data_IF_078037968497
#
_entry.id   IF_078037968497
#
_cell.length_a   1.000
_cell.length_b   1.000
_cell.length_c   1.000
_cell.angle_alpha   90.00
_cell.angle_beta   90.00
_cell.angle_gamma   90.00
#
_symmetry.space_group_name_H-M   'P 1'
#
loop_
_entity.id
_entity.type
_entity.pdbx_description
1 polymer ?
#
# COMPACT_ATOMS: atom_id res chain seq x y z
N UNK A 1 -6.68 5.11 -10.78
CA UNK A 1 -5.79 4.42 -11.49
C UNK A 1 -5.56 2.85 -11.16
N UNK A 2 -5.60 2.36 -10.20
CA UNK A 2 -5.74 0.84 -10.10
C UNK A 2 -6.18 -0.11 -10.98
N UNK A 3 -7.46 0.15 -10.59
CA UNK A 3 -8.41 0.07 -11.53
C UNK A 3 -8.25 -0.44 -13.08
N UNK A 4 -7.81 0.97 -13.25
CA UNK A 4 -7.28 0.95 -14.94
C UNK A 4 -6.42 -0.03 -15.51
N UNK A 5 -5.30 0.26 -14.42
CA UNK A 5 -3.85 -0.43 -14.34
C UNK A 5 -4.44 -1.92 -14.41
N UNK A 6 -5.62 -2.30 -14.01
CA UNK A 6 -6.19 -4.18 -13.93
C UNK A 6 -6.47 -4.82 -14.76
N UNK A 7 -7.44 -3.69 -14.87
CA UNK A 7 -8.27 -4.09 -16.32
C UNK A 7 -8.56 -3.61 -17.63
N UNK A 8 -7.45 -2.76 -17.42
CA UNK A 8 -7.42 -2.30 -18.90
C UNK A 8 -6.09 -2.88 -19.92
N UNK A 9 -5.19 -3.26 -18.97
CA UNK A 9 -3.79 -3.78 -19.32
C UNK A 9 -3.92 -5.06 -19.45
N UNK A 10 -3.72 -6.04 -21.15
CA UNK A 10 -3.74 -7.42 -21.13
C UNK A 10 -2.47 -7.77 -20.45
N UNK A 11 -1.31 -7.05 -20.24
CA UNK A 11 -0.21 -7.73 -19.69
C UNK A 11 -0.38 -7.76 -18.23
N UNK A 12 -0.80 -7.21 -17.69
CA UNK A 12 -1.15 -7.14 -16.08
C UNK A 12 -2.09 -8.58 -15.63
N UNK A 13 -3.36 -8.45 -16.59
CA UNK A 13 -4.54 -9.45 -16.68
C UNK A 13 -3.91 -11.04 -16.20
N UNK A 14 -2.81 -11.70 -16.98
CA UNK A 14 -2.45 -12.55 -16.85
C UNK A 14 -1.20 -12.63 -15.76
N UNK A 15 -0.53 -12.08 -15.11
CA UNK A 15 -0.06 -12.19 -14.17
C UNK A 15 -0.56 -11.72 -12.95
N UNK A 16 -1.78 -11.35 -12.70
CA UNK A 16 -2.42 -10.97 -11.44
C UNK A 16 -2.85 -12.01 -10.63
N UNK A 17 -2.07 -13.09 -10.65
CA UNK A 17 -2.40 -13.98 -9.22
C UNK A 17 -1.43 -14.70 -8.75
N UNK A 18 -1.62 -16.00 -7.55
CA UNK A 18 -0.77 -16.23 -7.19
C UNK A 18 0.44 -17.80 -7.90
N UNK A 19 0.14 -17.71 -8.85
CA UNK A 19 1.29 -18.27 -9.82
C UNK A 19 2.33 -16.78 -9.99
N UNK A 20 1.84 -15.96 -10.00
CA UNK A 20 3.23 -14.87 -10.55
C UNK A 20 3.39 -14.14 -9.26
N UNK A 21 2.37 -13.85 -8.38
CA UNK A 21 3.29 -12.82 -7.38
C UNK A 21 2.96 -13.76 -5.95
N UNK A 22 4.33 -13.32 -5.77
CA UNK A 22 4.77 -14.08 -4.00
C UNK A 22 4.41 -12.88 -3.08
N UNK A 23 4.43 -11.82 -3.17
CA UNK A 23 3.75 -11.19 -1.84
C UNK A 23 2.71 -9.69 -2.24
N UNK A 24 2.02 -9.07 -1.91
CA UNK A 24 1.57 -7.73 -2.19
C UNK A 24 2.04 -6.78 -0.38
N UNK A 25 2.52 -6.13 -0.81
CA UNK A 25 2.97 -4.84 0.15
C UNK A 25 2.34 -3.36 -0.14
N UNK A 26 1.46 -3.00 1.44
CA UNK A 26 1.10 -1.78 0.95
C UNK A 26 1.40 -1.25 2.54
N UNK A 27 2.40 0.06 2.31
CA UNK A 27 3.07 1.09 2.95
C UNK A 27 2.48 1.92 3.08
N UNK A 28 2.18 2.96 4.33
CA UNK A 28 2.02 4.06 4.50
C UNK A 28 2.87 4.60 5.93
N UNK A 29 3.66 5.86 5.32
CA UNK A 29 4.92 6.07 6.67
C UNK A 29 4.50 7.75 6.32
N UNK A 30 4.63 8.25 8.04
CA UNK A 30 4.97 9.45 8.13
C UNK A 30 6.15 9.89 8.60
N UNK A 31 6.63 10.42 8.76
CA UNK A 31 8.08 10.97 9.03
C UNK A 31 7.93 12.12 10.55
N UNK A 32 6.56 12.29 10.46
CA UNK A 32 6.41 12.69 12.06
C UNK A 32 5.72 12.09 12.89
N UNK A 33 5.89 12.71 14.22
CA UNK A 33 4.80 12.09 15.22
C UNK A 33 3.47 12.36 15.52
N UNK A 34 3.21 12.50 16.60
CA UNK A 34 1.53 13.12 17.05
C UNK A 34 1.24 14.46 16.95
N UNK A 35 2.60 15.47 17.09
CA UNK A 35 2.68 16.56 17.01
C UNK A 35 1.70 17.26 17.84
N UNK A 36 1.68 16.78 19.11
CA UNK A 36 1.16 17.21 20.41
C UNK A 36 -0.04 17.24 20.58
N UNK A 37 -0.86 16.04 19.24
CA UNK A 37 -2.48 15.64 19.09
C UNK A 37 -2.42 13.46 19.81
N UNK A 38 -1.44 13.41 20.59
CA UNK A 38 -1.35 12.12 20.77
C UNK A 38 -2.34 11.76 21.61
N UNK A 39 -2.68 12.60 22.85
CA UNK A 39 -4.40 11.96 23.07
C UNK A 39 -5.03 11.27 22.83
N UNK A 40 -5.41 12.12 21.78
CA UNK A 40 -6.68 12.02 20.91
C UNK A 40 -6.11 10.80 19.97
N UNK A 41 -4.96 10.17 19.44
CA UNK A 41 -4.60 9.13 18.82
C UNK A 41 -4.51 8.08 19.74
N UNK A 42 -4.31 8.40 20.91
CA UNK A 42 -4.15 7.33 22.11
C UNK A 42 -4.94 6.34 22.31
N UNK A 43 -6.84 7.03 22.04
CA UNK A 43 -7.80 6.64 22.22
C UNK A 43 -8.16 5.51 20.87
N UNK A 44 -7.34 5.45 19.89
CA UNK A 44 -7.44 4.44 18.56
C UNK A 44 -6.67 3.78 17.86
N UNK A 45 -5.22 4.24 18.27
CA UNK A 45 -4.49 4.05 17.96
C UNK A 45 -4.06 3.64 15.82
N UNK A 46 -2.92 3.26 15.63
CA UNK A 46 -2.50 3.33 14.16
C UNK A 46 -3.68 2.09 13.31
N UNK A 47 -3.89 1.27 13.83
CA UNK A 47 -4.56 -0.20 12.97
C UNK A 47 -5.75 0.78 12.95
N UNK A 48 -6.64 1.40 13.96
CA UNK A 48 -7.90 2.15 13.63
C UNK A 48 -7.79 3.94 12.52
N UNK A 49 -6.76 4.24 13.05
CA UNK A 49 -6.38 5.57 12.05
C UNK A 49 -6.19 5.34 10.30
N UNK A 50 -5.27 4.51 10.28
CA UNK A 50 -4.61 4.30 8.82
C UNK A 50 -4.87 2.84 8.29
N UNK A 51 -4.98 1.78 8.89
CA UNK A 51 -5.15 -0.03 8.66
C UNK A 51 -5.99 -0.50 8.07
N UNK A 52 -7.25 0.44 9.28
CA UNK A 52 -9.00 -0.25 8.50
C UNK A 52 -9.48 0.37 7.64
N UNK A 53 -8.85 1.40 7.73
CA UNK A 53 -9.68 2.54 6.97
C UNK A 53 -8.87 2.39 5.16
N UNK A 54 -7.69 3.25 4.90
CA UNK A 54 -7.30 3.60 3.99
C UNK A 54 -6.44 2.29 3.51
N UNK A 55 -5.43 1.35 4.58
CA UNK A 55 -5.11 0.21 3.86
C UNK A 55 -5.66 -0.68 3.27
N UNK A 56 -6.64 -1.33 3.79
CA UNK A 56 -7.96 -2.07 3.66
C UNK A 56 -8.60 -1.49 2.28
N UNK A 57 -9.27 -0.42 2.21
CA UNK A 57 -9.11 0.37 0.80
C UNK A 57 -8.69 -0.43 0.03
N UNK A 58 -7.45 0.24 -0.09
CA UNK A 58 -6.15 -0.10 -0.99
C UNK A 58 -6.02 -1.48 -1.46
N UNK A 59 -5.99 -2.26 0.13
CA UNK A 59 -5.91 -3.88 -0.47
C UNK A 59 -6.99 -4.42 -1.47
N UNK A 60 -8.58 -3.93 -1.03
CA UNK A 60 -9.72 -4.21 -1.87
C UNK A 60 -9.71 -3.92 -2.99
N UNK A 61 -8.87 -2.73 -3.46
CA UNK A 61 -8.93 -2.29 -4.88
C UNK A 61 -7.66 -3.19 -5.89
N UNK A 62 -7.03 -3.49 -5.16
CA UNK A 62 -5.54 -4.48 -5.40
C UNK A 62 -6.08 -6.09 -6.08
N UNK A 63 -7.34 -6.41 -4.64
CA UNK A 63 -6.98 -7.71 -4.73
C UNK A 63 -8.58 -8.19 -5.71
N UNK A 64 -9.42 -7.24 -5.49
CA UNK A 64 -10.92 -7.84 -6.16
C UNK A 64 -10.56 -8.37 -7.46
N UNK A 65 -11.77 -9.16 -8.45
CA UNK A 65 -12.49 -9.66 -9.12
C UNK A 65 -12.40 -8.39 -10.18
N UNK A 66 -12.53 -8.63 -11.28
CA UNK A 66 -12.77 -7.94 -12.13
C UNK A 66 -14.52 -7.22 -11.96
N UNK A 67 -14.88 -6.52 -11.78
CA UNK A 67 -16.39 -6.06 -11.81
C UNK A 67 -16.96 -6.47 -12.93
N UNK A 68 -18.41 -6.14 -13.23
CA UNK A 68 -19.23 -6.73 -14.13
C UNK A 68 -19.06 -5.53 -15.75
N UNK A 69 -19.34 -4.27 -14.68
CA UNK A 69 -19.03 -3.11 -15.08
C UNK A 69 -18.41 -1.53 -14.70
N UNK A 70 -18.11 -0.85 -14.86
CA UNK A 70 -17.92 -0.13 -14.15
C UNK A 70 -18.65 1.26 -12.95
N UNK A 71 -20.06 0.45 -13.32
CA UNK A 71 -20.88 0.95 -12.29
C UNK A 71 -20.53 1.00 -10.53
N UNK A 72 -21.03 1.59 -10.09
CA UNK A 72 -20.06 1.98 -8.59
C UNK A 72 -20.21 0.74 -8.13
N UNK A 73 -21.76 0.05 -7.31
CA UNK A 73 -22.36 -1.38 -7.05
C UNK A 73 -21.45 -2.31 -7.53
N UNK A 74 -21.23 -2.65 -8.65
CA UNK A 74 -20.69 -4.05 -9.38
C UNK A 74 -19.24 -3.98 -9.14
N UNK A 75 -18.57 -2.25 -8.60
CA UNK A 75 -16.63 -2.48 -7.90
C UNK A 75 -17.28 -2.85 -6.30
N UNK A 76 -17.94 -2.00 -5.96
CA UNK A 76 -18.50 -2.26 -4.41
C UNK A 76 -18.73 -3.62 -4.27
N UNK A 77 -19.94 -4.65 -4.72
CA UNK A 77 -19.75 -5.99 -4.86
C UNK A 77 -18.41 -6.58 -4.48
N UNK A 78 -17.51 -6.70 -5.53
CA UNK A 78 -16.18 -7.05 -5.77
C UNK A 78 -15.37 -6.79 -4.60
N UNK A 79 -15.16 -5.24 -4.04
CA UNK A 79 -14.73 -4.88 -3.07
C UNK A 79 -14.59 -6.04 -1.61
N UNK A 80 -16.15 -5.72 -1.77
CA UNK A 80 -16.95 -6.60 -0.48
C UNK A 80 -16.69 -8.66 -0.43
N UNK A 81 -16.93 -8.65 -1.79
CA UNK A 81 -16.23 -9.88 -2.23
C UNK A 81 -14.64 -10.82 -1.04
N UNK A 82 -14.01 -9.59 -1.28
CA UNK A 82 -12.69 -9.57 -0.81
C UNK A 82 -12.42 -9.42 0.50
N UNK A 83 -13.05 -8.82 1.15
CA UNK A 83 -13.28 -8.33 2.61
C UNK A 83 -13.80 -9.51 2.86
N UNK A 84 -14.92 -10.24 2.60
CA UNK A 84 -15.32 -11.69 3.18
C UNK A 84 -14.58 -12.80 3.27
N UNK A 85 -13.46 -12.70 2.03
CA UNK A 85 -12.99 -13.45 2.16
C UNK A 85 -11.36 -13.58 2.82
N UNK A 86 -10.88 -12.44 3.82
CA UNK A 86 -10.19 -12.33 4.79
C UNK A 86 -9.96 -13.12 5.88
N UNK A 87 -9.17 -13.80 6.47
CA UNK A 87 -9.12 -14.55 6.98
C UNK A 87 -8.85 -13.39 8.49
N UNK A 88 -9.68 -13.98 9.82
CA UNK A 88 -9.06 -12.82 10.85
C UNK A 88 -7.80 -13.04 11.25
N UNK A 89 -6.93 -12.08 11.79
CA UNK A 89 -5.10 -12.08 11.77
C UNK A 89 -5.55 -12.49 13.88
N UNK A 90 -4.64 -13.22 13.57
CA UNK A 90 -4.50 -13.49 15.07
C UNK A 90 -2.88 -12.85 15.30
N UNK A 91 -2.46 -12.36 16.69
CA UNK A 91 -1.36 -11.74 17.13
C UNK A 91 0.06 -12.37 16.56
N UNK A 92 0.25 -13.50 16.39
CA UNK A 92 0.93 -14.01 15.68
C UNK A 92 1.44 -13.57 13.72
N UNK A 93 0.34 -12.96 13.49
CA UNK A 93 0.37 -12.26 12.20
C UNK A 93 0.55 -10.79 12.35
N UNK A 94 0.69 -10.24 13.73
CA UNK A 94 0.92 -8.82 13.73
C UNK A 94 2.09 -8.88 14.54
N UNK A 95 2.82 -7.40 13.88
CA UNK A 95 4.35 -6.82 15.02
C UNK A 95 3.47 -5.70 14.97
N UNK A 96 3.66 -5.03 16.31
CA UNK A 96 3.35 -3.27 16.88
C UNK A 96 4.63 -3.20 17.21
N UNK A 97 4.72 -1.58 17.12
CA UNK A 97 5.52 -0.69 17.22
C UNK A 97 4.97 0.77 18.35
N UNK A 98 5.87 1.32 18.97
CA UNK A 98 5.91 2.54 19.96
C UNK A 98 7.23 3.60 19.47
N UNK A 99 6.93 4.39 19.22
CA UNK A 99 7.87 5.34 18.80
C UNK A 99 8.92 5.81 19.75
N UNK A 100 9.80 6.03 19.72
CA UNK A 100 10.59 6.83 21.10
C UNK A 100 11.41 8.20 20.55
N UNK A 101 11.82 8.89 21.11
CA UNK A 101 12.84 9.91 20.96
C UNK A 101 14.17 9.42 20.46
N UNK A 102 14.65 10.22 19.27
CA UNK A 102 15.91 9.77 18.64
C UNK A 102 16.84 10.79 19.51
N UNK A 103 18.40 10.26 20.16
CA UNK A 103 18.89 11.36 21.13
C UNK A 103 19.80 12.21 20.14
N UNK A 104 19.76 11.70 18.85
CA UNK A 104 20.88 12.21 18.21
C UNK A 104 19.86 13.22 17.30
N UNK A 105 18.94 13.06 17.03
CA UNK A 105 17.98 13.66 16.54
C UNK A 105 17.62 15.38 16.84
N UNK A 106 16.72 16.21 15.98
CA UNK A 106 16.71 17.88 16.69
C UNK A 106 15.01 17.66 16.38
N UNK A 107 14.43 18.88 17.20
CA UNK A 107 13.19 19.18 17.31
C UNK A 107 12.29 17.91 17.85
N UNK A 108 11.22 17.91 17.00
CA UNK A 108 10.03 16.80 17.31
C UNK A 108 10.63 15.56 17.27
N UNK A 109 11.87 15.09 16.66
CA UNK A 109 12.71 14.00 16.39
C UNK A 109 13.52 13.68 17.79
N UNK A 110 13.54 14.30 19.16
CA UNK A 110 14.13 14.13 20.30
C UNK A 110 12.92 13.83 20.83
N UNK A 111 11.75 13.73 20.63
CA UNK A 111 10.11 12.62 21.58
C UNK A 111 9.70 11.73 20.94
N UNK A 112 9.60 11.12 22.29
CA UNK A 112 9.23 9.80 22.29
C UNK A 112 7.48 10.16 21.83
N UNK A 113 7.00 9.23 21.78
CA UNK A 113 4.97 8.77 21.83
C UNK A 113 4.74 9.36 23.45
N UNK A 114 5.47 8.87 24.34
CA UNK A 114 5.63 8.95 25.93
C UNK A 114 5.52 10.60 26.36
N UNK A 115 6.43 11.31 25.63
CA UNK A 115 7.01 12.53 25.70
C UNK A 115 5.96 13.40 25.66
N UNK A 116 4.59 13.03 24.75
CA UNK A 116 3.39 13.85 24.77
C UNK A 116 2.86 14.37 25.92
N UNK A 117 2.81 15.66 26.57
CA UNK A 117 2.12 15.55 27.51
C UNK A 117 0.82 15.29 27.33
N UNK A 118 -0.23 14.83 26.13
CA UNK A 118 -1.48 14.52 25.87
C UNK A 118 -1.79 13.22 26.30
N UNK A 119 -1.01 12.45 26.25
CA UNK A 119 -0.62 10.64 26.30
C UNK A 119 -0.37 10.50 27.74
N UNK A 120 -1.32 9.29 27.86
CA UNK A 120 -0.85 8.37 29.01
C UNK A 120 0.37 7.89 29.41
N UNK A 121 1.37 8.61 30.35
CA UNK A 121 2.67 7.75 30.46
C UNK A 121 2.99 6.26 30.48
N UNK A 122 1.63 5.01 30.80
CA UNK A 122 1.97 3.83 30.53
C UNK A 122 0.97 3.72 29.30
N UNK A 123 1.00 4.50 28.08
CA UNK A 123 -0.05 4.12 26.93
C UNK A 123 0.55 3.15 26.71
N UNK A 124 -0.09 1.83 25.72
CA UNK A 124 0.66 1.12 25.03
C UNK A 124 0.42 0.88 24.23
N UNK A 125 -0.51 2.04 23.04
CA UNK A 125 -0.90 2.56 21.85
C UNK A 125 -0.12 2.25 20.95
N UNK A 126 -0.17 1.39 19.79
CA UNK A 126 0.91 1.43 18.61
C UNK A 126 0.44 2.36 17.67
N UNK A 127 1.58 3.00 17.31
CA UNK A 127 2.24 4.26 16.95
C UNK A 127 2.92 3.67 15.30
N UNK A 128 3.12 2.55 15.30
CA UNK A 128 3.39 1.68 14.18
C UNK A 128 2.70 0.07 14.22
N UNK A 129 2.40 -0.35 13.18
CA UNK A 129 1.69 -1.22 12.90
C UNK A 129 2.21 -2.66 11.91
N UNK A 130 2.84 -3.25 11.43
CA UNK A 130 2.52 -4.32 10.48
C UNK A 130 1.65 -5.89 10.26
N UNK A 131 0.71 -6.21 9.37
CA UNK A 131 -0.07 -7.59 9.67
C UNK A 131 -0.02 -8.01 8.66
N UNK A 132 -0.30 -9.31 8.75
CA UNK A 132 0.36 -10.39 7.33
C UNK A 132 -1.64 -10.96 7.11
N UNK A 133 -2.08 -10.09 6.13
CA UNK A 133 -3.41 -10.66 5.86
C UNK A 133 -3.29 -11.60 4.71
N UNK A 134 -4.26 -13.04 4.69
CA UNK A 134 -4.64 -13.57 4.06
C UNK A 134 -5.76 -14.03 3.22
N UNK A 135 -5.91 -13.85 2.09
CA UNK A 135 -7.28 -13.94 1.36
C UNK A 135 -7.52 -15.48 1.02
N UNK A 136 -8.52 -15.72 0.99
CA UNK A 136 -9.05 -17.45 1.18
C UNK A 136 -9.75 -17.08 -0.20
N UNK A 137 -9.53 -17.39 -1.47
CA UNK A 137 -9.80 -17.16 -2.44
C UNK A 137 -9.04 -17.96 -3.53
N UNK A 138 -9.57 -18.31 -5.31
CA UNK A 138 -8.83 -18.87 -5.90
C UNK A 138 -7.49 -17.93 -6.19
N UNK A 139 -8.13 -17.06 -6.34
CA UNK A 139 -6.85 -15.93 -6.68
C UNK A 139 -5.55 -16.09 -6.36
N UNK A 140 -6.09 -15.65 -4.53
CA UNK A 140 -5.06 -15.38 -3.68
C UNK A 140 -4.34 -16.32 -2.61
N UNK A 141 -4.93 -17.77 -2.97
CA UNK A 141 -4.39 -18.66 -1.84
C UNK A 141 -2.84 -18.75 -1.77
N UNK A 142 -2.28 -18.51 -0.60
CA UNK A 142 -1.06 -18.83 0.00
C UNK A 142 -0.18 -17.43 -0.48
N UNK A 143 -1.16 -16.37 -0.97
CA UNK A 143 -0.42 -15.05 -1.08
C UNK A 143 -0.21 -13.61 -0.22
N UNK A 144 0.80 -13.68 0.85
CA UNK A 144 0.65 -12.71 2.22
C UNK A 144 0.45 -11.44 1.42
N UNK A 145 -0.62 -10.55 2.26
CA UNK A 145 -0.74 -9.41 2.04
C UNK A 145 -0.29 -8.55 3.35
N UNK A 146 0.86 -8.45 3.23
CA UNK A 146 1.30 -7.33 3.86
C UNK A 146 0.97 -5.71 4.18
N UNK A 147 -0.39 -5.75 5.57
CA UNK A 147 0.00 -4.00 5.17
C UNK A 147 1.08 -3.59 6.61
N UNK A 148 1.43 -2.46 6.18
CA UNK A 148 2.93 -1.61 7.67
C UNK A 148 2.02 0.00 7.02
N UNK A 149 2.13 0.19 8.06
CA UNK A 149 1.69 1.86 8.78
C UNK A 149 2.33 2.06 9.79
N UNK A 150 2.89 3.16 10.16
CA UNK A 150 2.98 3.87 11.13
C UNK A 150 3.78 5.06 11.10
N UNK A 151 3.85 6.45 12.31
CA UNK A 151 4.33 7.74 12.15
C UNK A 151 5.57 7.73 12.70
N UNK A 152 6.76 9.11 12.91
CA UNK A 152 7.27 9.03 13.10
C UNK A 152 8.49 7.95 12.49
N UNK A 153 8.71 7.64 11.06
CA UNK A 153 9.12 6.85 10.25
C UNK A 153 10.30 7.52 9.19
N UNK A 154 11.01 7.32 8.68
CA UNK A 154 11.98 7.53 7.63
C UNK A 154 11.98 8.73 7.04
N UNK A 155 10.28 8.68 6.12
CA UNK A 155 10.10 9.22 5.04
C UNK A 155 8.52 9.32 4.71
N UNK A 156 7.96 10.49 4.55
CA UNK A 156 6.60 10.15 3.68
C UNK A 156 6.48 9.26 3.03
N UNK A 157 5.59 8.27 2.43
CA UNK A 157 5.30 7.61 1.33
C UNK A 157 3.82 6.56 1.62
N UNK A 158 3.09 6.92 1.27
CA UNK A 158 2.27 5.66 0.23
C UNK A 158 2.18 5.08 -0.84
N UNK A 159 2.19 3.78 -0.38
CA UNK A 159 2.73 2.90 -1.78
C UNK A 159 1.83 1.36 -1.98
N UNK A 160 1.67 0.60 -3.05
CA UNK A 160 1.44 -0.59 -3.08
C UNK A 160 3.18 -1.10 -3.91
N UNK A 161 3.34 -2.49 -3.55
CA UNK A 161 4.18 -3.12 -4.19
C UNK A 161 3.67 -4.37 -4.12
N UNK A 162 4.03 -5.30 -5.44
CA UNK A 162 3.63 -6.38 -6.14
C UNK A 162 4.46 -6.99 -6.42
N UNK A 163 5.26 -8.05 -5.53
CA UNK A 163 6.46 -8.42 -6.21
C UNK A 163 6.28 -9.87 -6.26
N UNK A 164 6.64 -9.97 -7.75
CA UNK A 164 6.62 -11.59 -8.91
C UNK A 164 7.24 -13.00 -7.94
N UNK A 165 6.81 -13.74 -7.85
CA UNK A 165 7.61 -14.84 -7.72
C UNK A 165 9.15 -15.27 -8.95
N UNK A 166 10.21 -15.51 -8.07
CA UNK A 166 11.63 -15.78 -9.44
C UNK A 166 11.09 -16.71 -10.29
N UNK A 167 12.16 -16.65 -11.24
CA UNK A 167 11.80 -17.29 -12.86
C UNK A 167 11.85 -19.11 -12.53
N UNK A 168 11.31 -19.50 -13.14
CA UNK A 168 11.40 -20.78 -13.28
C UNK A 168 12.57 -21.40 -14.18
N UNK A 169 13.59 -21.96 -13.44
CA UNK A 169 14.85 -22.64 -14.61
C UNK A 169 15.49 -21.69 -14.68
N UNK A 170 15.77 -20.63 -13.62
CA UNK A 170 16.82 -19.82 -14.16
C UNK A 170 18.27 -20.43 -14.57
N UNK A 171 18.76 -19.42 -15.65
CA UNK A 171 19.95 -19.73 -16.47
C UNK A 171 20.62 -18.95 -16.22
N UNK A 172 20.44 -17.86 -15.17
CA UNK A 172 21.47 -16.44 -14.71
C UNK A 172 21.81 -17.15 -13.68
N UNK A 173 22.35 -18.49 -13.00
CA UNK A 173 23.21 -18.78 -11.76
C UNK A 173 22.47 -17.99 -10.34
N UNK A 174 21.57 -17.71 -10.15
CA UNK A 174 20.86 -16.89 -9.28
C UNK A 174 20.65 -15.58 -8.90
N UNK A 175 21.52 -15.30 -10.38
CA UNK A 175 22.09 -13.30 -10.29
C UNK A 175 20.38 -12.60 -10.59
N UNK A 176 19.48 -13.62 -10.79
CA UNK A 176 17.77 -12.79 -10.55
C UNK A 176 17.67 -12.09 -9.76
N UNK A 177 16.73 -10.71 -10.37
CA UNK A 177 15.98 -11.03 -8.86
C UNK A 177 14.24 -10.28 -9.15
N UNK A 178 13.53 -10.67 -8.03
CA UNK A 178 12.51 -10.98 -8.65
C UNK A 178 11.70 -9.34 -8.88
N UNK A 179 10.83 -9.49 -10.18
CA UNK A 179 10.14 -8.27 -10.70
C UNK A 179 9.18 -7.69 -9.40
N UNK A 180 9.26 -6.45 -9.50
CA UNK A 180 8.25 -5.73 -9.07
C UNK A 180 7.69 -4.69 -9.26
N UNK A 181 6.00 -4.48 -9.45
CA UNK A 181 5.29 -3.56 -9.90
C UNK A 181 4.81 -2.75 -8.61
N UNK A 182 5.47 -1.58 -8.65
CA UNK A 182 5.17 -0.12 -7.44
C UNK A 182 4.49 0.64 -7.98
N UNK A 183 3.16 1.16 -7.33
CA UNK A 183 2.27 2.09 -7.34
C UNK A 183 2.34 3.24 -6.31
N UNK A 184 3.10 4.18 -6.49
CA UNK A 184 3.48 5.05 -5.39
C UNK A 184 2.11 6.12 -5.54
N UNK A 185 1.61 6.21 -4.41
CA UNK A 185 0.69 6.62 -4.03
C UNK A 185 0.67 8.71 -3.68
N UNK A 186 1.67 8.97 -2.73
CA UNK A 186 2.07 10.12 -2.43
C UNK A 186 3.59 9.58 -1.71
N UNK A 187 4.38 10.63 -1.50
CA UNK A 187 4.16 12.00 -2.60
C UNK A 187 5.09 11.34 -4.27
N UNK A 188 5.36 12.28 -4.72
CA UNK A 188 5.74 12.08 -6.12
C UNK A 188 5.30 10.24 -7.40
N UNK A 189 3.53 10.75 -7.57
CA UNK A 189 3.15 9.84 -7.78
C UNK A 189 3.34 9.00 -9.28
N UNK A 190 3.98 7.83 -8.91
CA UNK A 190 4.51 7.07 -10.04
C UNK A 190 3.96 5.67 -10.09
N UNK A 191 4.37 5.07 -11.23
CA UNK A 191 4.30 3.84 -11.82
C UNK A 191 5.11 3.68 -12.24
N UNK A 192 6.16 2.17 -11.45
CA UNK A 192 7.03 1.67 -12.43
C UNK A 192 7.11 -0.03 -12.08
N UNK A 193 8.19 -0.54 -12.84
CA UNK A 193 8.17 -2.24 -12.70
C UNK A 193 9.89 -2.27 -12.88
N UNK A 194 9.78 -2.62 -11.71
CA UNK A 194 11.32 -3.58 -11.57
C UNK A 194 11.99 -4.55 -12.43
N UNK A 195 12.43 -4.73 -12.89
CA UNK A 195 13.20 -5.95 -14.02
C UNK A 195 14.73 -6.26 -14.21
N UNK A 196 14.76 -7.35 -14.90
CA UNK A 196 16.31 -7.49 -15.22
C UNK A 196 16.26 -7.29 -16.34
N UNK A 197 17.81 -6.49 -16.94
CA UNK A 197 18.18 -6.18 -18.12
C UNK A 197 19.82 -6.97 -18.02
N UNK A 198 20.02 -6.77 -19.51
CA UNK A 198 20.89 -6.61 -19.96
C UNK A 198 22.61 -5.49 -19.19
N UNK A 199 23.37 -5.46 -18.37
CA UNK A 199 24.06 -4.71 -18.32
C UNK A 199 24.61 -3.78 -19.58
N UNK A 200 24.46 -2.43 -19.30
CA UNK A 200 25.20 -1.40 -20.79
C UNK A 200 26.71 -1.58 -21.33
N UNK A 201 27.14 -2.80 -21.67
CA UNK A 201 28.22 -2.42 -22.57
C UNK A 201 28.58 -4.44 -22.83
N UNK A 202 29.91 -4.84 -23.00
CA UNK A 202 30.08 -5.98 -23.51
C UNK A 202 29.90 -7.25 -22.73
N UNK A 203 29.48 -6.95 -21.62
CA UNK A 203 29.71 -8.42 -20.47
C UNK A 203 28.24 -8.76 -20.79
N UNK A 204 27.84 -9.72 -20.56
CA UNK A 204 26.66 -10.65 -20.41
C UNK A 204 26.14 -10.53 -18.87
N UNK A 205 26.61 -9.98 -18.10
CA UNK A 205 26.08 -9.22 -16.81
C UNK A 205 24.43 -8.87 -16.87
N UNK A 206 23.57 -9.39 -15.98
CA UNK A 206 22.34 -8.92 -15.71
C UNK A 206 22.61 -7.79 -14.45
N UNK A 207 21.83 -6.83 -14.64
CA UNK A 207 20.80 -5.96 -13.67
C UNK A 207 20.15 -5.90 -13.41
N UNK A 208 19.49 -5.17 -12.22
CA UNK A 208 17.94 -4.79 -12.07
C UNK A 208 17.84 -3.12 -12.81
N UNK A 209 16.96 -3.32 -13.65
CA UNK A 209 16.31 -1.58 -13.92
C UNK A 209 14.71 -1.31 -13.27
N UNK A 210 14.72 -0.55 -14.41
CA UNK A 210 13.04 -0.21 -14.02
C UNK A 210 12.29 0.56 -15.46
N UNK A 211 11.27 -0.12 -15.56
CA UNK A 211 10.22 1.14 -16.63
C UNK A 211 9.38 1.55 -15.77
N UNK A 212 9.78 3.60 -16.08
CA UNK A 212 9.21 4.16 -15.36
C UNK A 212 8.00 5.40 -15.58
N UNK A 213 7.17 5.42 -15.16
CA UNK A 213 6.09 6.39 -15.61
C UNK A 213 5.75 7.98 -13.92
N UNK A 214 6.91 8.33 -13.52
CA UNK A 214 6.66 9.51 -12.60
C UNK A 214 5.68 10.80 -13.46
N UNK A 215 4.69 11.14 -13.11
CA UNK A 215 3.46 11.50 -13.23
C UNK A 215 4.02 13.41 -13.49
N UNK A 216 5.13 13.71 -12.50
CA UNK A 216 5.59 15.18 -12.33
C UNK A 216 6.47 15.26 -14.10
N UNK A 217 7.14 14.12 -14.33
CA UNK A 217 7.83 14.57 -15.63
C UNK A 217 7.27 14.20 -16.79
N UNK A 218 6.15 13.38 -16.77
CA UNK A 218 5.27 13.03 -18.12
C UNK A 218 4.37 13.70 -18.29
N UNK A 219 3.39 14.99 -17.21
CA UNK A 219 2.31 15.39 -17.05
C UNK A 219 2.61 16.87 -16.58
N UNK A 220 3.70 17.47 -16.74
CA UNK A 220 4.29 18.53 -16.31
C UNK A 220 3.01 19.64 -16.14
N UNK A 221 1.96 19.49 -17.28
CA UNK A 221 1.00 20.64 -17.32
C UNK A 221 -0.47 20.20 -16.46
N UNK A 222 -0.61 19.24 -15.89
CA UNK A 222 -2.19 18.98 -15.98
C UNK A 222 -1.79 18.98 -14.32
N UNK A 223 -2.99 19.02 -13.79
CA UNK A 223 -3.32 19.46 -12.55
C UNK A 223 -3.88 18.32 -11.78
N UNK A 224 -3.33 17.67 -10.60
CA UNK A 224 -3.91 16.63 -9.66
C UNK A 224 -4.36 17.61 -8.68
N UNK A 225 -6.23 16.95 -8.85
CA UNK A 225 -6.88 17.19 -8.00
C UNK A 225 -6.31 16.75 -6.70
N UNK A 226 -7.09 17.25 -5.77
CA UNK A 226 -6.77 17.27 -3.91
C UNK A 226 -8.23 15.67 -3.88
N UNK A 227 -7.70 14.78 -3.18
CA UNK A 227 -9.24 14.09 -2.82
C UNK A 227 -9.94 14.50 -2.36
N UNK A 228 -10.24 15.70 -1.46
CA UNK A 228 -11.68 16.05 -1.31
C UNK A 228 -12.22 16.75 -2.58
N UNK A 229 -11.65 17.72 -3.36
CA UNK A 229 -12.46 18.43 -4.48
C UNK A 229 -12.73 17.03 -5.40
N UNK A 230 -11.94 16.02 -5.59
CA UNK A 230 -12.06 14.70 -6.14
C UNK A 230 -14.12 14.42 -5.70
N UNK A 231 -13.89 13.88 -4.52
CA UNK A 231 -14.77 13.29 -3.60
C UNK A 231 -16.51 14.20 -3.61
N UNK A 232 -16.02 15.45 -3.57
CA UNK A 232 -17.30 16.38 -3.28
C UNK A 232 -17.63 16.47 -4.69
N UNK A 233 -16.92 16.44 -5.85
CA UNK A 233 -17.58 16.71 -7.17
C UNK A 233 -18.25 14.98 -7.32
N UNK A 234 -17.87 13.93 -6.99
CA UNK A 234 -18.85 13.00 -7.10
C UNK A 234 -19.92 12.86 -6.35
N UNK A 235 -19.87 13.32 -5.14
CA UNK A 235 -21.34 13.63 -4.77
C UNK A 235 -22.23 14.41 -5.23
N UNK A 236 -21.76 15.61 -6.03
CA UNK A 236 -22.63 16.22 -6.82
C UNK A 236 -22.83 15.23 -8.03
N UNK A 237 -22.52 14.58 -8.41
CA UNK A 237 -22.39 13.65 -10.06
C UNK A 237 -23.06 12.37 -9.19
N UNK A 238 -23.43 12.28 -8.35
CA UNK A 238 -23.93 11.36 -7.92
C UNK A 238 -23.57 9.79 -7.90
N UNK A 239 -21.90 10.10 -7.67
CA UNK A 239 -21.36 8.78 -8.09
C UNK A 239 -20.79 8.25 -6.57
N UNK A 240 -21.15 7.08 -6.35
CA UNK A 240 -20.64 6.29 -5.07
C UNK A 240 -19.50 5.81 -5.17
N UNK A 241 -18.71 5.57 -6.34
CA UNK A 241 -17.84 4.36 -6.61
C UNK A 241 -16.78 4.70 -5.65
N UNK A 242 -16.06 6.05 -5.41
CA UNK A 242 -15.26 6.35 -4.32
C UNK A 242 -15.46 6.09 -2.74
N UNK A 243 -16.91 6.14 -2.45
CA UNK A 243 -17.26 6.15 -0.71
C UNK A 243 -17.25 4.49 -0.42
N UNK A 244 -16.97 4.49 0.75
CA UNK A 244 -17.68 3.09 1.69
C UNK A 244 -19.16 2.56 1.67
N UNK A 245 -19.47 1.57 1.47
CA UNK A 245 -20.57 1.33 1.66
C UNK A 245 -20.61 0.72 3.30
N UNK A 246 -22.15 0.24 3.49
CA UNK A 246 -22.30 0.26 4.26
C UNK A 246 -21.89 -1.60 5.41
N UNK A 247 -21.69 -2.21 4.01
CA UNK A 247 -21.75 -3.86 4.03
C UNK A 247 -19.71 -3.83 4.10
N UNK A 248 -19.36 -2.83 3.43
CA UNK A 248 -17.67 -2.55 3.55
C UNK A 248 -16.99 -2.17 4.55
#
# INVERSE_FOLDING_TARGET
NLMTIRFANKILGSTWNRENIASVLITFKEPFGTEGRGGYFDEFGIIRDVMQNHLLQILSLVAMEKPVTCHPDDIRDKKVEVLKSILPLSLNDVVLGQYIGDPEGKGEATKGYLDDPTVDPNSTTPTYAMAVLKIKNERWQGVPFILRCGKALNERKAEVRIQYQDIAGDIFEGNTKRNELVIRVQPGEALYFKMMTKSPGITFDIEETELDLTYENRYRDSYLPDAYERLILDVFCGSQMHFVRSDE
#
